data_IF_116909299558
#
_entry.id   IF_116909299558
#
_cell.length_a   1.000
_cell.length_b   1.000
_cell.length_c   1.000
_cell.angle_alpha   90.00
_cell.angle_beta   90.00
_cell.angle_gamma   90.00
#
_symmetry.space_group_name_H-M   'P 1'
#
loop_
_entity.id
_entity.type
_entity.pdbx_description
1 polymer ?
#
# COMPACT_ATOMS: atom_id res chain seq x y z
N UNK A 1 38.86 0.13 85.17
CA UNK A 1 39.15 1.49 85.36
C UNK A 1 39.75 2.18 83.96
N UNK A 2 38.77 3.15 83.68
CA UNK A 2 39.54 4.36 83.15
C UNK A 2 39.09 4.13 81.67
N UNK A 3 37.62 5.03 81.16
CA UNK A 3 38.05 6.40 80.54
C UNK A 3 37.74 6.67 79.14
N UNK A 4 36.89 6.65 78.55
CA UNK A 4 36.24 8.01 77.68
C UNK A 4 37.28 8.63 76.91
N UNK A 5 37.07 8.48 75.87
CA UNK A 5 36.50 10.31 75.18
C UNK A 5 37.33 10.26 73.83
N UNK A 6 36.51 10.42 72.87
CA UNK A 6 36.64 11.89 71.33
C UNK A 6 37.37 11.19 70.41
N UNK A 7 36.72 10.58 69.60
CA UNK A 7 37.10 10.55 67.77
C UNK A 7 35.01 11.04 67.08
N UNK A 8 34.76 12.06 67.34
CA UNK A 8 33.73 12.61 66.28
C UNK A 8 34.06 13.43 65.60
N UNK A 9 35.17 13.85 65.08
CA UNK A 9 35.34 14.54 64.17
C UNK A 9 35.35 14.10 62.99
N UNK A 10 35.53 12.92 62.70
CA UNK A 10 35.52 12.62 60.77
C UNK A 10 34.14 12.21 60.51
N UNK A 11 32.78 12.39 60.94
CA UNK A 11 31.76 11.44 60.42
C UNK A 11 30.97 12.67 59.69
N UNK A 12 30.95 13.68 59.61
CA UNK A 12 30.11 14.66 58.56
C UNK A 12 30.23 14.46 56.98
N UNK A 13 32.01 14.19 56.98
CA UNK A 13 32.18 14.55 55.55
C UNK A 13 31.68 13.11 54.60
N UNK A 14 31.60 12.02 55.28
CA UNK A 14 31.20 10.60 54.71
C UNK A 14 29.75 10.46 54.05
N UNK A 15 28.89 11.34 54.60
CA UNK A 15 27.62 11.22 54.61
C UNK A 15 27.34 12.16 53.50
N UNK A 16 27.77 13.07 53.06
CA UNK A 16 27.47 14.13 51.91
C UNK A 16 27.92 13.30 50.67
N UNK A 17 29.30 12.50 51.01
CA UNK A 17 29.60 11.60 49.60
C UNK A 17 28.73 10.33 48.73
N UNK A 18 28.41 10.10 50.09
CA UNK A 18 27.38 8.90 49.83
C UNK A 18 25.76 9.61 49.51
N UNK A 19 25.73 10.61 49.98
CA UNK A 19 23.84 11.03 49.27
C UNK A 19 23.98 11.44 48.13
N UNK A 20 25.11 12.05 47.46
CA UNK A 20 25.40 12.19 46.46
C UNK A 20 25.73 11.34 45.25
N UNK A 21 26.36 10.22 45.68
CA UNK A 21 26.25 9.03 44.62
C UNK A 21 25.11 8.21 44.68
N UNK A 22 23.84 8.17 45.79
CA UNK A 22 22.98 7.74 45.72
C UNK A 22 21.71 8.41 44.50
N UNK A 23 21.95 9.74 44.41
CA UNK A 23 21.41 10.94 44.03
C UNK A 23 21.33 10.69 42.14
N UNK A 24 22.84 10.19 42.58
CA UNK A 24 23.26 9.87 40.59
C UNK A 24 23.30 8.66 40.36
N UNK A 25 23.38 7.73 41.06
CA UNK A 25 22.79 6.51 40.47
C UNK A 25 20.87 6.42 40.05
N UNK A 26 20.46 6.48 40.83
CA UNK A 26 19.02 6.68 40.79
C UNK A 26 18.58 6.90 39.43
N UNK A 27 19.41 8.27 39.18
CA UNK A 27 19.17 9.35 37.50
C UNK A 27 19.38 8.47 36.38
N UNK A 28 20.35 7.60 36.66
CA UNK A 28 21.13 6.68 35.65
C UNK A 28 20.18 5.78 35.41
N UNK A 29 19.49 4.81 36.37
CA UNK A 29 18.31 3.93 35.84
C UNK A 29 17.20 4.20 35.96
N UNK A 30 16.38 5.44 36.20
CA UNK A 30 15.12 6.10 35.11
C UNK A 30 15.42 6.61 33.62
N UNK A 31 17.09 6.33 33.32
CA UNK A 31 16.99 7.43 31.78
C UNK A 31 17.47 5.80 30.97
N UNK A 32 17.00 4.79 30.56
CA UNK A 32 16.59 4.10 30.13
C UNK A 32 15.21 3.67 29.71
N UNK A 33 14.77 4.73 28.92
CA UNK A 33 13.38 4.90 28.21
C UNK A 33 14.08 4.50 26.64
N UNK A 34 14.67 3.56 26.23
CA UNK A 34 14.94 3.19 25.12
C UNK A 34 13.37 3.34 24.33
N UNK A 35 13.51 4.25 23.82
CA UNK A 35 12.77 5.15 22.37
C UNK A 35 13.18 4.00 21.36
N UNK A 36 12.61 2.55 21.25
CA UNK A 36 12.68 2.30 20.15
C UNK A 36 12.97 2.95 19.04
N UNK A 37 13.59 3.25 17.96
CA UNK A 37 13.41 3.85 16.76
C UNK A 37 12.56 3.45 16.07
N UNK A 38 11.53 3.52 15.88
CA UNK A 38 10.20 2.83 15.62
C UNK A 38 10.39 3.41 13.71
N UNK A 39 10.72 1.76 13.22
CA UNK A 39 11.62 1.96 12.03
C UNK A 39 10.08 2.19 11.33
N UNK A 40 10.10 3.48 10.89
CA UNK A 40 8.77 4.10 10.45
C UNK A 40 9.26 3.99 9.05
N UNK A 41 8.47 2.42 8.61
CA UNK A 41 9.09 2.33 7.28
C UNK A 41 7.62 4.02 6.22
N UNK A 42 8.21 3.96 4.96
CA UNK A 42 7.51 5.73 4.92
C UNK A 42 6.65 4.66 4.43
N UNK A 43 5.02 5.10 4.49
CA UNK A 43 3.75 4.67 4.15
C UNK A 43 3.90 4.28 2.56
N UNK A 44 3.29 3.22 2.58
CA UNK A 44 3.68 2.34 1.08
C UNK A 44 2.89 3.44 0.34
N UNK A 45 3.43 4.95 0.00
CA UNK A 45 2.56 5.44 -1.04
C UNK A 45 1.93 4.73 -2.31
N UNK A 46 0.23 5.21 -2.31
CA UNK A 46 -0.53 4.60 -3.52
C UNK A 46 0.39 5.07 -4.72
N UNK A 47 1.41 3.85 -5.35
CA UNK A 47 1.84 3.97 -6.37
C UNK A 47 1.28 3.66 -7.65
N UNK A 48 1.09 4.49 -8.50
CA UNK A 48 1.06 4.44 -9.88
C UNK A 48 2.23 5.00 -9.99
N UNK A 49 2.94 4.10 -10.78
CA UNK A 49 4.64 4.43 -11.12
C UNK A 49 4.64 5.75 -12.13
N UNK A 50 3.56 5.76 -13.00
CA UNK A 50 3.19 6.96 -13.52
C UNK A 50 1.40 6.97 -14.19
N UNK A 51 0.46 7.84 -14.20
CA UNK A 51 -0.50 7.68 -14.61
C UNK A 51 -0.55 9.42 -15.52
N UNK A 52 -1.53 8.93 -16.94
CA UNK A 52 -1.62 9.88 -17.86
C UNK A 52 -3.08 9.89 -18.43
N UNK A 53 -3.63 10.53 -18.25
CA UNK A 53 -5.32 10.58 -19.27
C UNK A 53 -5.69 11.92 -20.07
N UNK A 54 -6.00 11.26 -21.39
CA UNK A 54 -6.44 12.20 -22.35
C UNK A 54 -7.98 12.02 -22.80
N UNK A 55 -8.26 12.84 -23.56
CA UNK A 55 -9.67 12.80 -24.05
C UNK A 55 -10.43 11.98 -24.29
N UNK A 56 -9.94 10.84 -24.80
CA UNK A 56 -10.31 9.31 -25.63
C UNK A 56 -9.59 8.35 -24.91
N UNK A 57 -7.84 8.29 -23.84
CA UNK A 57 -7.60 7.11 -23.30
C UNK A 57 -7.03 7.84 -22.24
N UNK A 58 -7.03 6.85 -21.19
CA UNK A 58 -6.21 6.75 -20.17
C UNK A 58 -5.26 5.47 -19.70
N UNK A 59 -3.94 5.94 -19.71
CA UNK A 59 -2.90 4.89 -19.01
C UNK A 59 -2.31 5.15 -17.62
N UNK A 60 -2.25 3.58 -16.91
CA UNK A 60 -1.56 4.11 -15.43
C UNK A 60 -0.73 2.90 -15.44
N UNK A 61 0.56 2.89 -14.96
CA UNK A 61 1.13 1.79 -14.66
C UNK A 61 1.36 1.48 -12.85
N UNK A 62 1.78 0.16 -13.13
CA UNK A 62 1.67 -0.55 -11.62
C UNK A 62 1.77 -1.90 -11.69
N UNK A 63 2.52 -2.29 -10.03
CA UNK A 63 3.60 -3.41 -9.74
C UNK A 63 2.41 -4.61 -9.88
N UNK A 64 2.53 -5.46 -10.87
CA UNK A 64 2.21 -6.84 -10.89
C UNK A 64 3.23 -8.18 -10.01
N UNK A 65 4.13 -7.89 -10.57
CA UNK A 65 4.92 -8.96 -9.53
C UNK A 65 6.15 -8.16 -8.53
N UNK A 66 6.96 -8.98 -8.19
CA UNK A 66 8.26 -8.41 -7.47
C UNK A 66 9.15 -7.68 -8.34
N UNK A 67 8.75 -8.50 -9.69
CA UNK A 67 9.95 -8.01 -10.55
C UNK A 67 9.18 -7.40 -12.28
N UNK A 68 7.85 -7.51 -12.11
CA UNK A 68 6.79 -7.44 -13.32
C UNK A 68 5.94 -5.90 -13.28
N UNK A 69 5.94 -4.80 -14.37
CA UNK A 69 5.13 -4.04 -14.27
C UNK A 69 3.97 -4.30 -15.14
N UNK A 70 2.59 -3.78 -14.55
CA UNK A 70 1.64 -4.00 -15.95
C UNK A 70 1.45 -2.58 -16.49
N UNK A 71 1.00 -2.46 -17.68
CA UNK A 71 1.04 -0.82 -18.30
C UNK A 71 -0.98 -1.45 -18.75
N UNK A 72 -1.82 -0.55 -18.00
CA UNK A 72 -2.90 -0.41 -17.77
C UNK A 72 -3.58 1.01 -19.09
N UNK A 73 -4.17 0.63 -20.15
CA UNK A 73 -4.96 1.37 -21.09
C UNK A 73 -6.40 1.25 -20.71
N UNK A 74 -7.22 2.33 -20.59
CA UNK A 74 -8.50 2.80 -20.92
C UNK A 74 -8.68 3.04 -21.73
N UNK A 75 -9.64 2.92 -22.94
CA UNK A 75 -10.38 3.74 -24.08
C UNK A 75 -11.82 4.29 -23.44
N UNK A 76 -12.09 5.44 -23.57
CA UNK A 76 -12.93 6.01 -22.70
C UNK A 76 -14.47 6.41 -23.88
N UNK A 77 -14.15 5.89 -25.33
CA UNK A 77 -15.30 5.90 -26.13
C UNK A 77 -15.90 4.47 -26.06
N UNK A 78 -15.01 3.14 -25.83
CA UNK A 78 -15.81 1.86 -25.63
C UNK A 78 -15.89 1.31 -24.20
N UNK A 79 -14.88 2.00 -23.28
CA UNK A 79 -15.08 1.50 -21.58
C UNK A 79 -14.31 -0.16 -21.73
N UNK A 80 -13.52 -0.04 -22.68
CA UNK A 80 -12.61 -1.49 -22.81
C UNK A 80 -11.63 -1.00 -21.82
N UNK A 81 -11.12 -1.71 -21.04
CA UNK A 81 -10.06 -1.66 -20.04
C UNK A 81 -8.75 -3.06 -20.90
N UNK A 82 -7.91 -2.79 -20.80
CA UNK A 82 -6.71 -3.73 -21.12
C UNK A 82 -5.35 -3.30 -20.27
N UNK A 83 -4.81 -4.59 -19.58
CA UNK A 83 -3.48 -4.33 -18.57
C UNK A 83 -2.67 -5.47 -19.64
N UNK A 84 -1.25 -4.91 -20.35
CA UNK A 84 -0.74 -5.61 -20.30
C UNK A 84 0.42 -5.69 -19.73
N UNK A 85 1.09 -6.89 -19.24
CA UNK A 85 2.20 -7.11 -18.44
C UNK A 85 3.42 -7.48 -19.08
N UNK A 86 4.54 -6.84 -18.77
CA UNK A 86 6.03 -6.80 -19.34
C UNK A 86 6.82 -7.85 -18.92
N UNK A 87 7.46 -9.08 -19.23
CA UNK A 87 7.97 -9.95 -18.82
C UNK A 87 9.81 -9.58 -18.63
N UNK A 88 9.94 -9.75 -17.21
CA UNK A 88 11.47 -8.92 -17.51
C UNK A 88 12.69 -9.34 -18.52
N UNK A 89 12.34 -10.70 -18.13
CA UNK A 89 13.54 -11.58 -19.07
C UNK A 89 13.90 -11.19 -20.70
N UNK A 90 12.23 -11.20 -21.19
CA UNK A 90 11.84 -10.92 -23.07
C UNK A 90 11.97 -9.64 -23.11
N UNK A 91 12.16 -8.82 -22.15
CA UNK A 91 11.87 -7.33 -22.21
C UNK A 91 10.01 -7.22 -23.24
N UNK A 92 9.56 -8.10 -23.62
CA UNK A 92 7.97 -8.00 -24.42
C UNK A 92 6.77 -8.25 -23.45
N UNK A 93 5.70 -8.18 -23.90
CA UNK A 93 4.32 -8.27 -23.61
C UNK A 93 4.07 -9.85 -22.96
N UNK A 94 3.51 -10.21 -22.12
CA UNK A 94 3.91 -11.96 -21.89
C UNK A 94 2.30 -12.08 -21.64
N UNK A 95 2.02 -11.18 -21.28
CA UNK A 95 0.24 -11.82 -20.60
C UNK A 95 -0.69 -10.11 -20.64
N UNK A 96 -1.77 -10.29 -21.03
CA UNK A 96 -2.93 -9.38 -21.53
C UNK A 96 -4.34 -9.92 -20.83
N UNK A 97 -4.64 -8.68 -19.84
CA UNK A 97 -5.69 -9.13 -19.48
C UNK A 97 -6.98 -7.56 -19.98
N UNK A 98 -8.20 -7.97 -20.09
CA UNK A 98 -9.10 -7.05 -20.41
C UNK A 98 -10.30 -6.93 -19.56
N UNK A 99 -11.37 -6.53 -19.26
CA UNK A 99 -12.66 -5.60 -18.73
C UNK A 99 -13.33 -4.68 -19.63
N UNK A 100 -14.49 -5.00 -19.49
CA UNK A 100 -15.78 -3.59 -19.63
C UNK A 100 -15.82 -3.06 -18.38
N UNK A 101 -15.55 -1.86 -18.63
CA UNK A 101 -15.97 -1.16 -17.88
C UNK A 101 -17.68 -0.56 -17.67
N UNK A 102 -17.89 -0.55 -18.63
CA UNK A 102 -19.34 0.48 -18.80
C UNK A 102 -20.41 -1.29 -18.58
N UNK A 103 -19.79 -2.68 -18.85
CA UNK A 103 -20.50 -3.54 -18.29
C UNK A 103 -20.66 -3.65 -16.77
N UNK A 104 -19.10 -3.63 -16.23
CA UNK A 104 -19.19 -3.68 -14.93
C UNK A 104 -20.18 -2.46 -13.95
N UNK A 105 -20.44 -1.90 -14.55
CA UNK A 105 -21.13 -0.23 -13.94
C UNK A 105 -22.43 -0.03 -14.60
N UNK A 106 -23.04 -1.52 -15.33
CA UNK A 106 -24.34 -1.23 -15.59
C UNK A 106 -25.16 -1.34 -14.69
N UNK A 107 -26.25 -0.21 -14.88
CA UNK A 107 -27.28 0.28 -13.74
C UNK A 107 -26.62 1.16 -12.60
N UNK A 108 -25.80 1.45 -13.16
CA UNK A 108 -25.12 2.53 -12.06
C UNK A 108 -24.04 3.46 -12.85
N UNK A 109 -23.69 3.13 -14.00
CA UNK A 109 -23.16 4.41 -15.00
C UNK A 109 -24.40 5.15 -15.65
N UNK A 110 -24.36 6.00 -16.38
CA UNK A 110 -24.66 7.29 -16.89
C UNK A 110 -24.41 6.73 -18.21
N UNK A 111 -25.44 7.37 -19.13
CA UNK A 111 -25.29 7.93 -20.80
C UNK A 111 -23.99 8.52 -20.68
N UNK A 112 -23.22 8.37 -21.60
CA UNK A 112 -21.72 9.50 -21.77
C UNK A 112 -20.93 9.31 -20.54
N UNK A 113 -20.72 8.19 -20.09
CA UNK A 113 -19.67 8.32 -19.10
C UNK A 113 -18.15 8.85 -19.44
N UNK A 114 -17.56 9.58 -18.26
CA UNK A 114 -16.28 10.04 -18.42
C UNK A 114 -15.82 9.53 -17.36
N UNK A 115 -14.37 8.36 -17.79
CA UNK A 115 -14.26 7.68 -17.21
C UNK A 115 -12.65 8.61 -16.49
N UNK A 116 -12.19 7.49 -15.15
CA UNK A 116 -11.05 8.41 -14.78
C UNK A 116 -10.29 7.18 -14.02
N UNK A 117 -9.46 6.64 -14.02
CA UNK A 117 -8.68 5.89 -13.55
C UNK A 117 -7.31 5.87 -12.77
N UNK A 118 -7.12 5.11 -11.97
CA UNK A 118 -5.94 4.85 -11.01
C UNK A 118 -5.48 3.37 -10.46
N UNK A 119 -4.34 3.06 -10.32
CA UNK A 119 -3.47 1.97 -9.69
C UNK A 119 -3.33 1.85 -8.54
N UNK A 120 -3.55 1.21 -7.30
CA UNK A 120 -3.03 0.89 -6.59
C UNK A 120 -2.50 -0.53 -5.65
N UNK A 121 -1.56 -0.56 -4.80
CA UNK A 121 -0.93 -1.24 -4.07
C UNK A 121 -1.74 -1.95 -3.61
N UNK A 122 -2.22 -3.60 -3.30
CA UNK A 122 -3.10 -4.28 -2.53
C UNK A 122 -2.50 -5.32 -2.23
N UNK A 123 -2.13 -5.70 -0.63
CA UNK A 123 -1.18 -7.25 -0.35
C UNK A 123 -2.79 -8.22 -0.07
N UNK A 124 -2.65 -8.74 -1.57
CA UNK A 124 -4.03 -9.75 -0.90
C UNK A 124 -3.68 -11.25 -0.06
N UNK A 125 -4.04 -11.60 1.08
CA UNK A 125 -3.29 -12.56 2.17
C UNK A 125 -3.95 -13.83 0.64
N UNK A 126 -2.49 -14.45 0.72
CA UNK A 126 -3.03 -15.83 -0.27
C UNK A 126 -1.79 -15.94 -0.55
N UNK A 127 -0.80 -17.19 -0.12
CA UNK A 127 1.06 -17.83 -0.74
C UNK A 127 0.44 -18.76 -1.66
N UNK A 128 -0.97 -18.89 -2.62
CA UNK A 128 -0.86 -19.82 -3.40
C UNK A 128 -0.62 -19.55 -4.71
N UNK A 129 0.03 -20.09 -6.06
CA UNK A 129 0.18 -20.16 -7.34
C UNK A 129 -0.68 -19.24 -8.19
N UNK A 130 -2.05 -19.07 -7.72
CA UNK A 130 -2.80 -18.41 -8.11
C UNK A 130 -3.12 -16.79 -7.26
N UNK A 131 -2.48 -16.43 -6.42
CA UNK A 131 -2.92 -15.23 -5.53
C UNK A 131 -2.88 -14.22 -6.84
N UNK A 132 -4.29 -13.11 -6.42
CA UNK A 132 -3.58 -12.05 -7.61
C UNK A 132 -2.44 -11.51 -7.22
N UNK A 133 -2.33 -10.88 -8.02
CA UNK A 133 -1.22 -9.32 -8.69
C UNK A 133 -1.20 -8.56 -7.11
N UNK A 134 -0.16 -8.32 -7.13
CA UNK A 134 0.10 -7.18 -5.75
C UNK A 134 -0.74 -5.46 -6.08
N UNK A 135 -1.15 -5.47 -7.58
CA UNK A 135 -1.82 -4.08 -7.97
C UNK A 135 -3.62 -4.04 -7.86
N UNK A 136 -4.15 -2.94 -7.97
CA UNK A 136 -5.87 -2.85 -7.83
C UNK A 136 -5.23 -1.78 -8.58
N UNK A 137 -6.79 -2.09 -9.74
CA UNK A 137 -6.80 -1.23 -10.60
C UNK A 137 -8.40 -0.11 -10.80
N UNK A 138 -8.73 0.92 -9.96
CA UNK A 138 -9.59 1.61 -9.30
C UNK A 138 -10.14 2.40 -10.51
N UNK A 139 -11.35 2.36 -11.18
CA UNK A 139 -11.82 3.20 -12.08
C UNK A 139 -13.05 3.63 -11.53
N UNK A 140 -13.41 4.62 -11.89
CA UNK A 140 -14.59 5.70 -11.67
C UNK A 140 -15.29 6.51 -13.15
N UNK A 141 -16.47 6.01 -12.88
CA UNK A 141 -17.39 7.21 -14.19
C UNK A 141 -17.51 8.09 -13.30
N UNK A 142 -16.99 9.68 -13.87
CA UNK A 142 -17.06 11.06 -13.40
C UNK A 142 -18.41 11.20 -13.69
N UNK A 143 -19.18 10.76 -14.36
CA UNK A 143 -20.34 11.24 -14.63
C UNK A 143 -21.56 10.71 -13.69
N UNK A 144 -21.62 9.59 -13.57
CA UNK A 144 -22.54 9.35 -12.50
C UNK A 144 -21.65 8.87 -10.87
N UNK A 145 -20.48 8.93 -10.74
CA UNK A 145 -19.73 8.62 -9.32
C UNK A 145 -20.02 7.12 -9.15
N UNK A 146 -20.21 5.90 -10.16
CA UNK A 146 -20.01 4.81 -9.81
C UNK A 146 -19.05 4.24 -9.47
N UNK A 147 -18.42 3.41 -9.02
CA UNK A 147 -16.70 2.99 -9.25
C UNK A 147 -16.50 1.57 -9.54
N UNK A 148 -15.53 1.25 -9.77
CA UNK A 148 -15.03 -0.43 -9.97
C UNK A 148 -13.35 -0.89 -9.39
N UNK A 149 -13.43 -1.90 -8.63
CA UNK A 149 -11.67 -2.23 -8.22
C UNK A 149 -11.77 -3.25 -8.90
N UNK A 150 -10.55 -3.66 -10.02
CA UNK A 150 -10.11 -4.84 -10.38
C UNK A 150 -9.51 -5.31 -9.71
N UNK A 151 -9.18 -6.62 -9.67
CA UNK A 151 -7.32 -7.19 -9.93
C UNK A 151 -7.52 -8.00 -10.39
N UNK A 152 -6.14 -8.36 -10.69
CA UNK A 152 -5.50 -9.08 -11.66
C UNK A 152 -5.42 -10.21 -11.44
N UNK A 153 -5.24 -11.47 -12.58
CA UNK A 153 -5.32 -13.04 -12.19
C UNK A 153 -4.13 -13.11 -12.25
N UNK A 154 -3.06 -13.16 -11.94
CA UNK A 154 -1.68 -12.58 -12.44
C UNK A 154 -0.58 -14.47 -12.26
N UNK A 155 -0.28 -15.03 -12.97
CA UNK A 155 0.47 -16.23 -12.17
C UNK A 155 1.89 -16.23 -12.71
N UNK A 156 2.57 -15.83 -11.68
CA UNK A 156 4.43 -16.08 -11.48
C UNK A 156 5.01 -16.70 -12.47
N UNK A 157 4.63 -18.21 -11.95
CA UNK A 157 4.84 -19.64 -12.47
C UNK A 157 4.77 -19.09 -14.51
N UNK A 158 3.82 -18.93 -14.92
CA UNK A 158 3.53 -18.96 -16.24
C UNK A 158 4.77 -17.88 -16.94
N UNK A 159 4.86 -16.79 -16.15
CA UNK A 159 6.16 -15.91 -16.07
C UNK A 159 7.40 -16.69 -16.25
N UNK A 160 7.53 -16.32 -15.55
CA UNK A 160 9.20 -17.60 -14.95
C UNK A 160 9.42 -18.50 -16.20
N UNK A 161 8.87 -19.42 -16.71
CA UNK A 161 8.22 -20.07 -17.78
C UNK A 161 8.34 -18.99 -19.24
N UNK A 162 8.63 -17.93 -18.89
CA UNK A 162 8.28 -17.32 -20.40
C UNK A 162 6.65 -17.86 -20.95
N UNK A 163 5.99 -18.06 -20.70
CA UNK A 163 4.67 -18.42 -21.04
C UNK A 163 3.60 -17.49 -21.24
N UNK A 164 3.10 -17.51 -22.53
CA UNK A 164 1.95 -16.08 -22.13
C UNK A 164 0.91 -16.27 -21.29
N UNK A 165 -0.06 -15.37 -21.11
CA UNK A 165 -1.09 -15.39 -20.17
C UNK A 165 -2.18 -14.54 -21.11
N UNK A 166 -3.24 -15.20 -20.76
CA UNK A 166 -4.40 -14.77 -20.98
C UNK A 166 -5.60 -14.66 -20.16
N UNK A 167 -6.57 -13.32 -20.05
CA UNK A 167 -7.79 -13.66 -19.15
C UNK A 167 -8.27 -12.28 -19.12
N UNK A 168 -9.79 -11.92 -18.16
CA UNK A 168 -10.42 -11.27 -17.88
C UNK A 168 -9.91 -10.68 -16.45
N UNK A 169 -9.79 -9.26 -16.95
CA UNK A 169 -9.73 -8.74 -14.84
C UNK A 169 -10.67 -8.66 -13.67
N UNK A 170 -10.47 -9.05 -12.85
CA UNK A 170 -11.53 -9.63 -12.11
C UNK A 170 -12.05 -8.44 -11.29
N UNK A 171 -13.02 -8.43 -11.46
CA UNK A 171 -13.88 -7.09 -10.78
C UNK A 171 -14.07 -7.54 -8.74
N UNK A 172 -13.56 -6.90 -7.98
CA UNK A 172 -13.15 -7.73 -6.53
C UNK A 172 -14.12 -6.23 -6.02
N UNK A 173 -14.35 -5.17 -6.21
CA UNK A 173 -15.63 -4.70 -5.61
C UNK A 173 -16.30 -3.25 -6.21
N UNK A 174 -17.42 -2.99 -6.43
CA UNK A 174 -17.79 -1.99 -6.71
C UNK A 174 -19.09 -0.63 -5.81
N UNK A 175 -19.06 0.41 -6.22
CA UNK A 175 -19.78 1.43 -5.41
C UNK A 175 -20.33 2.78 -6.13
N UNK A 176 -20.82 3.91 -5.14
CA UNK A 176 -21.07 4.58 -6.03
C UNK A 176 -20.83 5.73 -5.46
N UNK A 177 -20.72 7.42 -5.38
CA UNK A 177 -19.84 8.10 -4.48
C UNK A 177 -20.99 8.85 -4.48
N UNK A 178 -22.50 9.50 -5.62
CA UNK A 178 -22.74 10.04 -5.28
C UNK A 178 -24.21 8.71 -4.17
N UNK A 179 -24.43 9.03 -3.17
CA UNK A 179 -25.60 8.73 -2.65
C UNK A 179 -26.73 9.66 -2.76
N UNK A 180 -27.79 9.43 -3.41
CA UNK A 180 -29.31 9.98 -3.45
C UNK A 180 -29.49 10.30 -1.98
N UNK A 181 -29.61 10.79 -1.32
CA UNK A 181 -30.70 11.28 -0.50
C UNK A 181 -31.27 10.18 0.49
N UNK A 182 -30.64 9.92 1.58
CA UNK A 182 -32.13 8.87 2.49
C UNK A 182 -32.78 10.40 2.77
N UNK A 183 -34.45 10.48 1.92
CA UNK A 183 -35.35 11.11 2.39
C UNK A 183 -35.95 10.24 3.86
N UNK A 184 -35.44 10.14 4.72
CA UNK A 184 -36.13 10.66 6.15
C UNK A 184 -36.23 9.26 6.70
#
# INVERSE_FOLDING_TARGET
MNETSSCCAGMKGFYGVLAACLLCGIGYLAGTQTREPGFSLPPHLINATASDSGEEFSLATGRVSGDAEGLFVLDHATGLLQCYVMYPRTAKFGAVFSANVGEALAGRGEKGSKYIMVTGDANFPGGGRSAPAGTVLYVLDGTSGAFVAYGLPFDRTMMTANRSQQGVLTPLDMGQVRQMAIRE
#
